data_IF_994669529531
#
_entry.id   IF_994669529531
#
_cell.length_a   1.000
_cell.length_b   1.000
_cell.length_c   1.000
_cell.angle_alpha   90.00
_cell.angle_beta   90.00
_cell.angle_gamma   90.00
#
_symmetry.space_group_name_H-M   'P 1'
#
loop_
_entity.id
_entity.type
_entity.pdbx_description
1 polymer ?
#
# COMPACT_ATOMS: atom_id res chain seq x y z
N UNK A 1 -12.73 -24.35 5.93
CA UNK A 1 -13.02 -23.07 5.05
C UNK A 1 -11.38 -22.56 4.36
N UNK A 2 -11.45 -22.16 3.33
CA UNK A 2 -10.37 -21.32 2.71
C UNK A 2 -11.00 -19.98 3.08
N UNK A 3 -9.72 -18.77 3.83
CA UNK A 3 -9.90 -17.76 4.00
C UNK A 3 -9.34 -17.27 3.22
N UNK A 4 -10.42 -16.60 2.60
CA UNK A 4 -9.70 -15.70 2.16
C UNK A 4 -9.09 -13.99 2.26
N UNK A 5 -8.23 -13.36 1.62
CA UNK A 5 -7.70 -12.12 2.04
C UNK A 5 -7.61 -11.20 0.98
N UNK A 6 -8.18 -9.84 1.61
CA UNK A 6 -8.55 -8.99 0.37
C UNK A 6 -7.05 -7.65 1.26
N UNK A 7 -6.79 -6.84 0.14
CA UNK A 7 -5.46 -5.66 0.09
C UNK A 7 -6.37 -4.66 -0.31
N UNK A 8 -5.93 -3.96 0.41
CA UNK A 8 -6.42 -2.23 -0.19
C UNK A 8 -5.10 -1.20 0.28
N UNK A 9 -4.43 -0.91 -1.08
CA UNK A 9 -2.99 -0.14 -0.47
C UNK A 9 -2.89 1.02 -1.00
N UNK A 10 -2.13 2.31 -0.63
CA UNK A 10 -1.10 3.07 -1.54
C UNK A 10 0.32 1.89 -2.36
N UNK A 11 0.64 1.74 -2.92
CA UNK A 11 1.79 1.40 -3.32
C UNK A 11 2.88 2.52 -4.02
N UNK A 12 4.16 2.75 -3.49
CA UNK A 12 5.60 3.45 -4.28
C UNK A 12 6.22 2.27 -4.75
N UNK A 13 6.47 2.05 -6.05
CA UNK A 13 6.60 1.01 -6.67
C UNK A 13 8.47 1.62 -7.54
N UNK A 14 9.33 0.73 -7.21
CA UNK A 14 10.37 0.87 -8.18
C UNK A 14 9.99 0.85 -9.73
N UNK A 15 10.74 1.89 -10.64
CA UNK A 15 11.43 1.49 -11.91
C UNK A 15 12.36 0.63 -12.23
N UNK A 16 11.62 -0.09 -13.69
CA UNK A 16 13.22 -0.62 -14.28
C UNK A 16 13.36 -2.32 -13.97
N UNK A 17 14.46 -2.85 -14.96
CA UNK A 17 14.83 -4.24 -15.09
C UNK A 17 15.35 -4.74 -14.26
N UNK A 18 15.96 -4.02 -12.89
CA UNK A 18 16.92 -4.44 -12.03
C UNK A 18 16.05 -4.95 -10.96
N UNK A 19 14.96 -5.85 -10.68
CA UNK A 19 14.10 -5.75 -9.89
C UNK A 19 12.42 -4.74 -9.27
N UNK A 20 11.51 -5.53 -9.16
CA UNK A 20 10.73 -5.21 -8.89
C UNK A 20 10.59 -4.72 -7.51
N UNK A 21 10.35 -3.74 -6.81
CA UNK A 21 9.88 -3.18 -5.30
C UNK A 21 8.52 -2.50 -4.96
N UNK A 22 8.03 -2.55 -4.19
CA UNK A 22 6.74 -2.52 -4.11
C UNK A 22 6.52 -1.84 -2.46
N UNK A 23 6.57 -0.70 -1.99
CA UNK A 23 6.41 -0.16 -0.59
C UNK A 23 5.05 0.16 -0.42
N UNK A 24 4.32 -0.55 0.54
CA UNK A 24 2.78 -0.40 0.85
C UNK A 24 2.43 -0.57 2.20
N UNK A 25 1.58 0.86 2.34
CA UNK A 25 0.33 0.51 3.85
C UNK A 25 -0.42 0.09 3.15
N UNK A 26 -0.58 -1.38 4.29
CA UNK A 26 -2.03 -1.91 3.62
C UNK A 26 -3.37 -1.73 4.51
N UNK A 27 -4.30 -1.72 4.31
CA UNK A 27 -5.15 -1.52 4.64
C UNK A 27 -6.18 -3.28 4.28
N UNK A 28 -6.24 -4.45 5.21
CA UNK A 28 -6.34 -5.83 4.98
C UNK A 28 -7.25 -6.48 5.85
N UNK A 29 -8.19 -7.07 4.93
CA UNK A 29 -9.07 -8.00 5.61
C UNK A 29 -8.33 -9.92 5.34
N UNK A 30 -8.83 -10.43 6.33
CA UNK A 30 -8.50 -12.00 6.58
C UNK A 30 -7.02 -12.13 6.69
N UNK A 31 -6.38 -13.52 6.86
CA UNK A 31 -5.70 -13.84 7.08
C UNK A 31 -3.99 -13.47 6.20
N UNK A 32 -2.95 -13.35 6.94
CA UNK A 32 -1.54 -13.11 6.00
C UNK A 32 -0.47 -12.86 6.63
N UNK A 33 0.38 -12.87 6.02
CA UNK A 33 2.28 -12.74 6.34
C UNK A 33 2.13 -11.81 7.65
N UNK A 34 1.43 -10.35 7.72
CA UNK A 34 2.10 -9.65 8.86
C UNK A 34 0.57 -10.16 9.54
N UNK A 35 -0.07 -11.79 9.70
CA UNK A 35 -1.02 -11.68 10.59
C UNK A 35 -2.50 -11.54 10.62
N UNK A 36 -3.51 -11.02 10.95
CA UNK A 36 -5.13 -10.82 10.87
C UNK A 36 -6.09 -11.42 10.96
N UNK A 37 -6.85 -11.94 10.21
CA UNK A 37 -7.83 -12.67 10.46
C UNK A 37 -9.31 -12.12 10.14
N UNK A 38 -10.96 -12.63 10.14
CA UNK A 38 -11.48 -12.43 9.94
C UNK A 38 -11.95 -10.68 10.93
N UNK A 39 -11.06 -9.76 10.15
CA UNK A 39 -11.54 -8.28 11.08
C UNK A 39 -10.47 -7.44 10.18
N UNK A 40 -10.96 -6.35 9.95
CA UNK A 40 -9.68 -5.07 9.40
C UNK A 40 -9.04 -5.04 10.26
N UNK A 41 -7.25 -4.65 9.34
CA UNK A 41 -6.72 -4.74 10.44
C UNK A 41 -5.50 -4.02 9.14
N UNK A 42 -4.43 -2.92 9.78
CA UNK A 42 -3.56 -2.14 9.22
C UNK A 42 -1.96 -3.16 9.37
N UNK A 43 -1.34 -3.12 8.16
CA UNK A 43 0.12 -3.72 8.50
C UNK A 43 0.82 -2.73 7.07
N UNK A 44 2.24 -2.50 7.29
CA UNK A 44 3.17 -1.84 5.82
C UNK A 44 3.79 -2.65 5.33
N UNK A 45 3.95 -3.00 4.45
CA UNK A 45 4.77 -4.00 3.74
C UNK A 45 5.85 -3.64 3.20
N UNK A 46 6.97 -4.11 2.83
CA UNK A 46 8.39 -3.91 1.64
C UNK A 46 8.27 -5.57 0.86
N UNK A 47 7.60 -4.97 -0.45
CA UNK A 47 8.28 -6.27 -1.21
C UNK A 47 9.06 -6.20 -2.41
N UNK A 48 10.12 -6.75 -2.24
CA UNK A 48 11.29 -6.77 -3.48
C UNK A 48 11.80 -8.12 -4.12
N UNK A 49 11.92 -7.90 -5.43
CA UNK A 49 12.26 -9.33 -5.78
C UNK A 49 12.78 -9.27 -7.45
N UNK A 50 12.79 -10.13 -8.21
CA UNK A 50 12.54 -9.80 -9.62
C UNK A 50 11.23 -10.01 -10.39
N UNK A 51 10.57 -9.48 -11.38
CA UNK A 51 9.54 -9.65 -11.81
C UNK A 51 8.68 -11.25 -12.02
N UNK A 52 7.39 -11.27 -10.95
CA UNK A 52 6.77 -12.54 -11.29
C UNK A 52 7.79 -13.51 -9.82
N UNK A 53 8.75 -12.84 -9.23
CA UNK A 53 9.47 -13.83 -8.55
C UNK A 53 9.19 -12.25 -6.78
N UNK A 54 8.59 -11.65 -6.40
CA UNK A 54 8.50 -11.09 -5.33
C UNK A 54 8.34 -11.94 -3.94
N UNK A 55 9.37 -11.21 -3.17
CA UNK A 55 9.01 -11.61 -1.78
C UNK A 55 8.93 -10.73 -0.79
N UNK A 56 8.19 -10.92 0.37
CA UNK A 56 8.13 -9.69 1.80
C UNK A 56 9.70 -9.87 2.28
N UNK A 57 9.84 -8.64 2.02
CA UNK A 57 11.44 -8.63 2.60
C UNK A 57 11.43 -7.47 4.16
N UNK A 58 10.31 -7.00 4.35
CA UNK A 58 9.74 -6.55 5.81
C UNK A 58 8.46 -6.34 5.79
N UNK A 59 8.12 -6.34 6.80
CA UNK A 59 6.52 -6.09 7.21
C UNK A 59 6.66 -5.34 8.50
N UNK A 60 5.26 -4.74 9.23
CA UNK A 60 5.01 -4.38 10.40
C UNK A 60 4.17 -5.99 10.92
N UNK A 61 3.98 -5.82 12.06
CA UNK A 61 2.85 -6.68 12.57
C UNK A 61 1.31 -6.40 12.09
N UNK A 62 0.32 -6.90 12.10
CA UNK A 62 -1.03 -6.31 11.48
C UNK A 62 -1.34 -5.96 12.93
N UNK A 63 -2.23 -4.97 12.64
CA UNK A 63 -2.64 -3.92 13.89
C UNK A 63 -4.41 -3.84 13.16
N UNK A 64 -5.25 -4.78 14.22
CA UNK A 64 -6.54 -4.37 13.88
C UNK A 64 -7.20 -3.44 14.44
N UNK A 65 -8.11 -2.63 13.87
CA UNK A 65 -8.87 -1.54 13.53
C UNK A 65 -10.54 -1.65 13.57
N UNK A 66 -11.08 -1.06 13.80
CA UNK A 66 -12.65 -0.94 13.64
C UNK A 66 -13.14 -0.30 12.10
N UNK A 67 -13.91 -1.08 11.68
CA UNK A 67 -14.93 -0.89 10.54
C UNK A 67 -15.10 0.35 10.61
N UNK A 68 -15.32 0.79 10.01
CA UNK A 68 -15.64 2.65 9.46
C UNK A 68 -14.51 3.60 9.79
N UNK A 69 -13.45 3.16 10.28
CA UNK A 69 -12.70 4.29 10.72
C UNK A 69 -11.67 4.67 9.50
N UNK A 70 -11.75 6.14 9.53
CA UNK A 70 -11.30 6.67 8.41
C UNK A 70 -9.56 6.35 8.72
N UNK A 71 -8.46 6.20 7.69
CA UNK A 71 -7.57 6.28 7.97
C UNK A 71 -6.41 6.92 6.87
N UNK A 72 -5.73 7.39 7.13
CA UNK A 72 -4.48 7.92 6.46
C UNK A 72 -3.37 7.06 5.65
N UNK A 73 -3.02 6.71 4.68
CA UNK A 73 -1.58 5.66 4.53
C UNK A 73 -1.09 7.29 4.05
N UNK A 74 0.54 6.89 4.47
CA UNK A 74 1.44 7.82 3.83
C UNK A 74 2.66 7.13 3.78
N UNK A 75 3.31 7.16 2.51
CA UNK A 75 4.79 6.82 1.48
C UNK A 75 5.06 8.12 1.94
N UNK A 76 6.30 8.38 2.43
CA UNK A 76 7.88 9.41 2.18
C UNK A 76 8.95 9.25 1.51
N UNK A 77 9.76 9.49 1.15
CA UNK A 77 11.19 9.75 1.06
C UNK A 77 11.60 10.30 1.97
N UNK A 78 12.50 9.50 3.15
CA UNK A 78 13.38 10.40 4.25
C UNK A 78 14.40 11.34 4.11
N UNK A 79 15.52 10.08 3.31
CA UNK A 79 16.35 10.37 3.16
C UNK A 79 17.02 9.96 1.45
N UNK A 80 17.97 10.50 0.71
CA UNK A 80 18.37 9.97 -0.03
C UNK A 80 20.13 10.39 -0.12
N UNK A 81 20.86 9.07 -0.24
CA UNK A 81 22.23 9.04 0.29
C UNK A 81 22.97 8.52 -1.04
N UNK A 82 24.43 8.78 -1.12
CA UNK A 82 24.99 7.65 -2.07
C UNK A 82 26.13 7.22 -0.94
N UNK A 83 26.23 5.54 -0.97
CA UNK A 83 27.44 5.41 -0.21
C UNK A 83 27.99 4.31 -0.92
N UNK A 84 29.42 4.41 -0.90
CA UNK A 84 30.65 3.57 -1.96
C UNK A 84 30.16 3.85 -3.79
N UNK A 85 29.47 4.98 -3.70
CA UNK A 85 29.25 5.15 -5.58
C UNK A 85 27.64 4.04 -5.64
N UNK A 86 27.06 4.04 -4.17
CA UNK A 86 25.61 3.15 -4.66
C UNK A 86 24.65 4.14 -4.12
N UNK A 87 23.50 4.34 -4.66
CA UNK A 87 22.50 5.60 -4.11
C UNK A 87 21.40 4.40 -3.60
N UNK A 88 20.85 5.01 -2.34
CA UNK A 88 20.55 4.50 -1.31
C UNK A 88 19.35 5.41 -0.69
N UNK A 89 17.45 4.83 -1.59
CA UNK A 89 16.83 5.91 -0.87
C UNK A 89 16.00 5.33 0.10
N UNK A 90 15.58 5.78 1.25
CA UNK A 90 15.56 5.25 2.66
C UNK A 90 13.84 6.30 2.60
N UNK A 91 13.10 4.65 2.78
CA UNK A 91 11.17 5.29 2.76
C UNK A 91 11.19 5.30 3.73
N UNK A 92 9.74 5.73 4.42
CA UNK A 92 8.77 5.00 5.04
C UNK A 92 7.44 5.25 4.93
N UNK A 93 6.95 4.03 5.21
CA UNK A 93 5.40 3.81 5.35
C UNK A 93 4.64 3.86 6.66
N UNK A 94 3.64 4.92 6.63
CA UNK A 94 2.48 4.68 7.68
C UNK A 94 1.52 4.67 7.90
N UNK A 95 0.16 4.19 8.61
CA UNK A 95 -0.94 5.12 9.21
C UNK A 95 -0.86 5.83 9.73
N UNK A 96 -1.13 7.27 9.18
CA UNK A 96 -0.76 8.28 10.38
C UNK A 96 -2.14 8.22 11.66
N UNK A 97 -1.47 8.49 12.90
CA UNK A 97 -1.86 8.24 14.18
C UNK A 97 -2.38 6.88 14.46
N UNK A 98 -2.12 5.70 13.63
CA UNK A 98 -2.02 4.21 14.24
C UNK A 98 -0.01 3.65 14.45
N UNK A 99 -0.28 3.65 15.97
CA UNK A 99 1.09 2.94 16.24
C UNK A 99 1.71 1.80 15.62
N UNK A 100 2.29 0.79 15.23
CA UNK A 100 2.88 -0.51 15.07
C UNK A 100 2.99 -0.59 13.51
N UNK A 101 2.10 0.33 13.01
CA UNK A 101 2.09 0.41 11.53
C UNK A 101 3.41 1.60 10.54
N UNK A 102 4.10 1.50 11.17
CA UNK A 102 5.42 2.51 10.87
C UNK A 102 6.28 1.45 10.19
N UNK A 103 6.67 1.39 8.77
CA UNK A 103 8.13 0.85 8.41
C UNK A 103 9.06 1.75 7.56
N UNK A 104 10.30 1.56 8.17
CA UNK A 104 11.34 2.28 7.38
C UNK A 104 12.05 1.51 6.87
N UNK A 105 12.23 1.38 5.23
CA UNK A 105 13.52 0.64 4.69
C UNK A 105 14.18 1.16 3.56
N UNK A 106 15.26 0.48 3.54
CA UNK A 106 16.21 1.25 2.04
C UNK A 106 15.99 0.56 0.50
N UNK A 107 15.93 1.45 -0.11
CA UNK A 107 15.81 0.57 -1.16
C UNK A 107 17.34 1.13 -1.93
N UNK A 108 18.15 -0.08 -3.05
CA UNK A 108 19.09 0.48 -3.70
C UNK A 108 18.43 1.13 -5.24
N UNK A 109 17.20 1.19 -5.48
CA UNK A 109 16.64 1.86 -6.33
C UNK A 109 15.94 2.79 -6.36
N UNK A 110 15.13 3.85 -6.83
CA UNK A 110 14.34 4.73 -7.04
C UNK A 110 12.57 3.84 -6.86
N UNK A 111 11.92 4.27 -5.77
CA UNK A 111 10.68 4.21 -6.08
C UNK A 111 9.92 5.13 -6.91
N UNK A 112 9.80 4.91 -7.97
CA UNK A 112 9.07 5.73 -9.22
C UNK A 112 7.89 5.90 -9.50
N UNK A 113 7.09 5.02 -8.95
CA UNK A 113 5.76 4.67 -9.78
C UNK A 113 4.72 4.85 -8.47
N UNK A 114 3.70 5.64 -8.30
CA UNK A 114 2.64 5.54 -7.08
C UNK A 114 1.64 5.12 -7.40
N UNK A 115 0.54 4.01 -6.63
CA UNK A 115 -0.50 4.10 -7.04
C UNK A 115 -1.21 2.87 -5.94
N UNK A 116 -2.68 3.74 -6.58
CA UNK A 116 -3.39 2.69 -5.22
C UNK A 116 -4.35 1.13 -6.05
N UNK A 117 -4.15 0.28 -4.96
CA UNK A 117 -4.74 -0.94 -5.89
C UNK A 117 -5.41 -1.42 -4.93
N UNK A 118 -6.46 -2.55 -5.44
CA UNK A 118 -7.36 -3.85 -4.28
C UNK A 118 -6.92 -5.45 -4.95
N UNK A 119 -6.37 -5.93 -4.69
CA UNK A 119 -5.87 -7.29 -4.45
C UNK A 119 -6.80 -8.09 -3.42
N UNK A 120 -7.37 -9.33 -4.32
CA UNK A 120 -7.94 -10.12 -3.51
C UNK A 120 -7.55 -11.96 -3.77
N UNK A 121 -7.58 -12.67 -2.52
CA UNK A 121 -7.05 -13.68 -2.92
C UNK A 121 -7.97 -14.76 -1.86
N UNK A 122 -7.98 -16.00 -2.90
CA UNK A 122 -8.43 -17.01 -2.37
C UNK A 122 -9.81 -16.80 -1.54
N UNK A 123 -10.73 -15.96 -2.19
CA UNK A 123 -11.80 -16.04 -2.35
C UNK A 123 -12.75 -16.77 -3.04
N UNK A 124 -14.02 -17.40 -2.49
CA UNK A 124 -14.90 -18.53 -3.12
C UNK A 124 -16.22 -18.07 -3.90
N UNK A 125 -16.14 -16.52 -3.55
CA UNK A 125 -17.56 -15.95 -3.83
C UNK A 125 -17.79 -14.48 -3.32
N UNK A 126 -18.60 -13.55 -3.49
CA UNK A 126 -18.66 -12.29 -2.72
C UNK A 126 -19.29 -12.53 -1.67
N UNK A 127 -19.80 -13.43 -1.14
CA UNK A 127 -20.37 -13.75 0.62
C UNK A 127 -19.17 -13.77 1.11
N UNK A 128 -17.66 -14.26 0.66
CA UNK A 128 -15.91 -14.07 1.12
C UNK A 128 -15.46 -12.74 1.46
N UNK A 129 -16.54 -11.58 0.75
CA UNK A 129 -15.89 -10.25 0.77
C UNK A 129 -17.03 -9.36 2.24
N UNK A 130 -15.64 -8.50 2.65
CA UNK A 130 -16.60 -7.49 3.79
C UNK A 130 -17.51 -6.56 3.22
N UNK A 131 -18.71 -6.85 4.08
CA UNK A 131 -20.11 -6.18 3.36
C UNK A 131 -19.72 -4.64 3.30
N UNK A 132 -20.31 -3.66 2.37
CA UNK A 132 -19.98 -2.73 1.98
C UNK A 132 -19.26 -2.38 0.81
N UNK A 133 -19.38 -0.85 0.40
CA UNK A 133 -18.35 -0.54 -0.44
C UNK A 133 -17.08 -0.05 0.29
N UNK A 134 -15.74 0.28 -0.83
CA UNK A 134 -14.82 0.39 -0.04
C UNK A 134 -14.02 1.29 -1.24
N UNK A 135 -13.35 2.66 -0.82
CA UNK A 135 -13.01 4.01 -1.57
C UNK A 135 -11.63 4.07 -0.75
N UNK A 136 -11.14 5.15 -1.87
CA UNK A 136 -9.81 5.45 -1.86
C UNK A 136 -10.17 7.10 -2.43
N UNK A 137 -9.90 8.06 -1.15
CA UNK A 137 -10.54 9.21 -1.22
C UNK A 137 -8.70 10.12 -0.82
N UNK A 138 -9.11 11.41 -1.51
CA UNK A 138 -8.26 12.34 -1.01
C UNK A 138 -6.70 11.93 -1.31
N UNK A 139 -6.56 11.10 -2.26
CA UNK A 139 -5.50 11.07 -3.13
C UNK A 139 -4.47 12.10 -3.18
N UNK A 140 -3.66 12.25 -2.62
CA UNK A 140 -2.64 13.09 -2.64
C UNK A 140 -1.08 13.21 -2.97
N UNK A 141 -0.66 14.08 -3.77
CA UNK A 141 0.87 13.67 -4.14
C UNK A 141 1.74 14.92 -4.41
N UNK A 142 2.65 14.68 -3.47
CA UNK A 142 3.67 15.57 -3.79
C UNK A 142 5.24 15.38 -3.91
N UNK A 143 6.08 16.28 -5.00
CA UNK A 143 7.18 16.15 -5.19
C UNK A 143 7.82 17.24 -4.90
N UNK A 144 8.98 17.44 -4.24
CA UNK A 144 9.83 18.41 -3.28
C UNK A 144 8.86 19.43 -2.35
N UNK A 145 7.97 18.85 -1.89
CA UNK A 145 7.09 19.47 -1.08
C UNK A 145 6.23 20.43 -1.63
N UNK A 146 5.80 19.80 -3.48
CA UNK A 146 5.03 21.16 -3.74
C UNK A 146 3.66 19.95 -4.58
N UNK A 147 2.23 19.91 -4.22
CA UNK A 147 1.40 18.99 -4.63
C UNK A 147 1.24 19.16 -5.98
N UNK A 148 1.10 17.53 -6.54
CA UNK A 148 1.17 17.45 -7.96
C UNK A 148 -0.41 17.13 -8.11
N UNK A 149 -1.03 17.92 -9.05
CA UNK A 149 -2.35 17.72 -9.77
C UNK A 149 -2.51 16.52 -10.04
N UNK A 150 -2.95 15.37 -9.86
CA UNK A 150 -3.25 14.25 -10.03
C UNK A 150 -4.54 14.08 -10.65
N UNK A 151 -4.80 13.34 -12.12
CA UNK A 151 -6.20 12.58 -12.37
C UNK A 151 -6.70 11.81 -11.60
N UNK A 152 -6.55 11.46 -10.29
CA UNK A 152 -6.95 10.27 -9.47
C UNK A 152 -8.11 10.77 -9.18
N UNK A 153 -9.59 10.24 -10.11
CA UNK A 153 -11.28 9.88 -9.48
C UNK A 153 -10.70 9.20 -8.18
N UNK A 154 -11.55 9.75 -6.89
CA UNK A 154 -11.49 8.41 -5.72
C UNK A 154 -12.45 7.68 -6.66
N UNK A 155 -12.16 6.26 -6.29
CA UNK A 155 -12.43 5.15 -6.88
C UNK A 155 -13.23 4.78 -5.55
N UNK A 156 -14.34 4.15 -5.71
CA UNK A 156 -15.44 3.03 -4.95
C UNK A 156 -15.51 1.89 -5.35
N UNK A 157 -14.60 0.98 -4.88
CA UNK A 157 -15.09 -0.16 -5.42
C UNK A 157 -16.62 -1.14 -4.83
N UNK A 158 -17.79 -1.76 -5.51
CA UNK A 158 -18.82 -2.36 -5.44
C UNK A 158 -18.29 -3.55 -4.25
N UNK A 159 -18.95 -4.04 -3.67
CA UNK A 159 -18.64 -5.38 -2.75
C UNK A 159 -18.49 -6.88 -3.89
N UNK A 160 -19.04 -6.26 -4.83
CA UNK A 160 -19.00 -7.73 -6.01
C UNK A 160 -19.58 -7.64 -7.46
N UNK A 161 -17.91 -6.79 -7.79
CA UNK A 161 -17.57 -6.76 -8.99
C UNK A 161 -16.38 -5.90 -9.55
N UNK A 162 -15.27 -6.24 -8.31
CA UNK A 162 -14.20 -5.27 -7.92
C UNK A 162 -13.54 -4.97 -9.24
N UNK A 163 -12.71 -3.64 -9.33
CA UNK A 163 -12.17 -2.91 -10.06
C UNK A 163 -11.56 -1.82 -8.82
N UNK A 164 -9.98 -1.48 -8.84
CA UNK A 164 -9.18 -0.34 -9.11
C UNK A 164 -7.95 -0.53 -9.17
N UNK A 165 -6.98 -0.31 -10.43
CA UNK A 165 -5.85 0.27 -10.30
C UNK A 165 -5.64 1.66 -11.16
N UNK A 166 -4.97 2.30 -10.68
CA UNK A 166 -4.46 3.84 -11.39
C UNK A 166 -2.73 3.61 -11.09
N UNK A 167 -2.46 4.34 -11.79
CA UNK A 167 -0.51 3.96 -11.95
C UNK A 167 0.21 5.03 -12.30
N UNK A 168 0.51 6.13 -11.68
CA UNK A 168 1.70 7.25 -12.64
C UNK A 168 2.68 7.32 -11.83
N UNK A 169 3.63 7.48 -13.34
CA UNK A 169 5.21 7.48 -12.93
C UNK A 169 5.52 8.64 -12.03
N UNK A 170 6.14 9.07 -10.89
CA UNK A 170 6.13 10.23 -9.81
C UNK A 170 7.84 9.93 -9.07
N UNK A 171 8.44 11.04 -8.73
CA UNK A 171 10.03 10.60 -7.55
C UNK A 171 8.76 11.54 -6.44
N UNK A 172 8.38 11.13 -5.58
CA UNK A 172 7.58 11.66 -4.50
C UNK A 172 7.24 11.13 -3.17
N UNK A 173 6.69 12.21 -2.33
CA UNK A 173 5.57 11.91 -0.91
C UNK A 173 4.59 11.21 -1.52
N UNK A 174 3.96 10.20 -1.05
CA UNK A 174 2.73 9.93 -1.55
C UNK A 174 1.00 9.81 -0.19
N UNK A 175 0.17 10.64 0.08
CA UNK A 175 -0.75 10.50 0.99
C UNK A 175 -2.01 10.08 0.31
N UNK A 176 -2.72 9.27 0.87
CA UNK A 176 -3.80 8.35 0.58
C UNK A 176 -4.84 8.49 1.68
N UNK A 177 -5.89 8.56 1.88
CA UNK A 177 -7.10 8.45 3.04
C UNK A 177 -8.34 7.26 2.32
N UNK A 178 -8.24 6.72 2.88
CA UNK A 178 -9.43 4.96 2.78
C UNK A 178 -10.13 5.24 3.69
N UNK A 179 -11.58 4.79 3.34
CA UNK A 179 -12.75 4.56 3.94
C UNK A 179 -13.23 3.28 3.35
N UNK A 180 -13.86 2.86 4.61
CA UNK A 180 -14.70 1.36 4.13
C UNK A 180 -15.78 0.85 5.54
N UNK A 181 -16.61 0.21 4.90
CA UNK A 181 -17.29 0.10 5.55
C UNK A 181 -17.35 -1.17 6.71
#
# INVERSE_FOLDING_TARGET
MVEGAIFLFLGLQGAGSNGAAILQPVLQWGSSYAGGGLYWSLASYFVQGSPGKLVIASNTDAVPIQPNTRITSKISLVKHASDNGQELWTYRSEFVGFAGTKLTVQSPTELLAAGVALEAYGLAGCDSLPPGPICFEGVTLEIDGAPVTSQWLNRCAPSCGLATSVSQVVNAAVDVTITYD
#
